data_IF_914998808571
#
_entry.id   IF_914998808571
#
_cell.length_a   1.000
_cell.length_b   1.000
_cell.length_c   1.000
_cell.angle_alpha   90.00
_cell.angle_beta   90.00
_cell.angle_gamma   90.00
#
_symmetry.space_group_name_H-M   'P 1'
#
loop_
_entity.id
_entity.type
_entity.pdbx_description
1 polymer ?
#
# COMPACT_ATOMS: atom_id res chain seq x y z
N UNK A 1 10.54 -31.45 -12.16
CA UNK A 1 10.39 -31.08 -10.86
C UNK A 1 10.72 -29.69 -10.85
N UNK A 2 11.41 -29.00 -11.78
CA UNK A 2 12.10 -27.69 -11.86
C UNK A 2 10.97 -27.34 -12.58
N UNK A 3 10.26 -27.68 -14.00
CA UNK A 3 9.74 -26.83 -14.48
C UNK A 3 8.04 -26.47 -13.87
N UNK A 4 8.05 -27.48 -12.80
CA UNK A 4 6.31 -27.33 -12.29
C UNK A 4 6.98 -26.16 -11.05
N UNK A 5 7.81 -26.17 -10.62
CA UNK A 5 8.13 -24.91 -9.63
C UNK A 5 8.40 -23.47 -10.52
N UNK A 6 8.68 -23.61 -11.65
CA UNK A 6 9.25 -22.59 -12.09
C UNK A 6 7.32 -21.64 -12.80
N UNK A 7 6.60 -22.99 -12.69
CA UNK A 7 5.59 -22.35 -13.48
C UNK A 7 4.56 -21.82 -12.06
N UNK A 8 4.64 -22.60 -10.97
CA UNK A 8 4.08 -21.97 -9.50
C UNK A 8 4.73 -20.50 -9.23
N UNK A 9 5.90 -20.21 -9.45
CA UNK A 9 6.66 -19.10 -9.18
C UNK A 9 5.67 -18.02 -10.02
N UNK A 10 5.80 -18.29 -11.31
CA UNK A 10 5.31 -17.85 -12.18
C UNK A 10 3.67 -17.21 -11.98
N UNK A 11 3.22 -18.16 -10.95
CA UNK A 11 1.88 -17.96 -10.80
C UNK A 11 1.70 -16.88 -9.63
N UNK A 12 2.20 -17.46 -8.59
CA UNK A 12 3.04 -16.36 -7.19
C UNK A 12 3.16 -14.47 -7.92
N UNK A 13 4.34 -15.09 -8.67
CA UNK A 13 4.23 -13.68 -9.37
C UNK A 13 2.92 -12.79 -9.94
N UNK A 14 1.94 -13.68 -10.62
CA UNK A 14 0.74 -13.44 -11.09
C UNK A 14 -0.34 -12.50 -10.30
N UNK A 15 -0.14 -13.80 -8.80
CA UNK A 15 -1.12 -13.37 -8.23
C UNK A 15 -0.87 -12.09 -7.47
N UNK A 16 0.88 -11.61 -6.77
CA UNK A 16 0.84 -10.37 -6.31
C UNK A 16 0.78 -9.29 -7.36
N UNK A 17 0.77 -9.23 -8.63
CA UNK A 17 0.32 -8.23 -9.28
C UNK A 17 -0.95 -7.98 -9.10
N UNK A 18 -2.09 -8.96 -9.07
CA UNK A 18 -3.51 -9.08 -9.15
C UNK A 18 -3.90 -8.25 -8.00
N UNK A 19 -2.72 -9.22 -7.02
CA UNK A 19 -3.58 -7.85 -5.36
C UNK A 19 -2.79 -6.95 -5.20
N UNK A 20 -1.73 -6.50 -6.00
CA UNK A 20 -1.20 -4.71 -6.23
C UNK A 20 -2.21 -3.80 -6.68
N UNK A 21 -2.59 -4.50 -7.96
CA UNK A 21 -4.05 -3.59 -8.70
C UNK A 21 -5.29 -3.45 -7.93
N UNK A 22 -5.27 -4.63 -6.80
CA UNK A 22 -6.52 -4.15 -5.95
C UNK A 22 -6.27 -3.43 -4.59
N UNK A 23 -4.92 -3.19 -4.45
CA UNK A 23 -4.37 -2.08 -3.28
C UNK A 23 -4.62 -0.96 -4.45
N UNK A 24 -4.38 -0.76 -5.42
CA UNK A 24 -4.22 0.80 -6.46
C UNK A 24 -5.75 1.25 -6.25
N UNK A 25 -6.69 0.00 -6.48
CA UNK A 25 -7.92 0.70 -6.83
C UNK A 25 -8.32 0.95 -5.61
N UNK A 26 -7.91 0.55 -4.60
CA UNK A 26 -8.89 1.04 -3.08
C UNK A 26 -8.33 2.59 -2.51
N UNK A 27 -7.10 2.19 -3.02
CA UNK A 27 -6.09 3.72 -2.93
C UNK A 27 -7.07 4.98 -3.63
N UNK A 28 -7.01 4.40 -4.94
CA UNK A 28 -8.04 5.44 -6.07
C UNK A 28 -9.25 5.36 -5.36
N UNK A 29 -10.15 4.88 -5.44
CA UNK A 29 -11.41 5.02 -5.06
C UNK A 29 -11.66 5.79 -3.49
N UNK A 30 -10.97 5.59 -2.74
CA UNK A 30 -11.22 6.17 -1.53
C UNK A 30 -10.19 7.67 -1.83
N UNK A 31 -9.73 8.09 -2.13
CA UNK A 31 -9.42 9.02 -3.19
C UNK A 31 -9.85 10.18 -3.68
N UNK A 32 -11.06 9.43 -4.44
CA UNK A 32 -11.44 9.95 -5.64
C UNK A 32 -12.98 10.17 -4.82
N UNK A 33 -13.54 9.22 -3.63
CA UNK A 33 -14.85 9.50 -3.35
C UNK A 33 -14.48 10.81 -2.26
N UNK A 34 -13.45 10.76 -1.83
CA UNK A 34 -12.93 12.30 -1.08
C UNK A 34 -12.82 13.53 -1.88
N UNK A 35 -12.08 13.59 -3.17
CA UNK A 35 -12.17 14.48 -3.92
C UNK A 35 -13.37 15.01 -4.77
N UNK A 36 -14.39 14.57 -4.75
CA UNK A 36 -15.51 13.97 -5.60
C UNK A 36 -16.92 14.15 -4.75
N UNK A 37 -16.60 13.85 -3.33
CA UNK A 37 -17.26 14.13 -2.31
C UNK A 37 -18.48 13.10 -2.21
N UNK A 38 -18.41 11.66 -2.89
CA UNK A 38 -18.96 10.90 -3.58
C UNK A 38 -18.66 9.39 -2.20
N UNK A 39 -20.07 9.52 -1.79
CA UNK A 39 -19.81 8.58 -0.84
C UNK A 39 -20.21 6.66 -1.32
N UNK A 40 -20.56 7.16 -2.85
CA UNK A 40 -21.29 5.60 -3.11
C UNK A 40 -19.84 4.86 -3.93
N UNK A 41 -19.03 5.95 -4.00
CA UNK A 41 -17.58 5.61 -4.00
C UNK A 41 -16.76 4.96 -3.03
N UNK A 42 -16.95 5.57 -2.00
CA UNK A 42 -16.58 4.65 -0.73
C UNK A 42 -16.68 3.37 -0.30
N UNK A 43 -18.59 3.42 -0.51
CA UNK A 43 -19.12 2.10 -0.53
C UNK A 43 -18.38 1.00 -0.95
N UNK A 44 -17.56 1.38 -1.86
CA UNK A 44 -16.93 0.29 -2.95
C UNK A 44 -15.37 -0.27 -2.50
N UNK A 45 -15.17 0.65 -1.33
CA UNK A 45 -13.80 -0.13 -1.22
C UNK A 45 -13.90 -1.12 -0.11
N UNK A 46 -14.91 -1.30 0.48
CA UNK A 46 -14.97 -2.41 1.94
C UNK A 46 -14.78 -3.72 0.83
N UNK A 47 -15.59 -3.78 -0.25
CA UNK A 47 -15.89 -5.15 -0.98
C UNK A 47 -14.82 -5.86 -1.57
N UNK A 48 -13.24 -4.38 -1.80
CA UNK A 48 -12.43 -4.52 -2.62
C UNK A 48 -11.44 -4.85 -1.94
N UNK A 49 -11.39 -4.41 -0.65
CA UNK A 49 -10.71 -4.49 0.86
C UNK A 49 -10.51 -6.84 0.89
N UNK A 50 -11.77 -6.77 0.98
CA UNK A 50 -12.09 -8.28 1.11
C UNK A 50 -12.11 -9.24 0.43
N UNK A 51 -11.46 -8.82 -1.14
CA UNK A 51 -11.03 -9.18 -2.31
C UNK A 51 -9.58 -9.31 -1.63
N UNK A 52 -8.62 -8.20 -1.75
CA UNK A 52 -7.60 -8.12 -0.80
C UNK A 52 -7.10 -9.85 0.04
N UNK A 53 -7.92 -9.22 0.98
CA UNK A 53 -7.90 -10.71 2.32
C UNK A 53 -7.64 -11.79 2.08
N UNK A 54 -8.80 -11.87 0.89
CA UNK A 54 -8.45 -13.21 0.18
C UNK A 54 -7.28 -13.71 -0.36
N UNK A 55 -6.93 -12.70 -1.24
CA UNK A 55 -5.44 -12.37 -1.97
C UNK A 55 -4.40 -12.67 -1.15
N UNK A 56 -4.10 -12.45 0.10
CA UNK A 56 -3.36 -12.80 1.17
C UNK A 56 -3.50 -14.22 0.98
N UNK A 57 -4.56 -14.98 1.68
CA UNK A 57 -4.54 -15.99 2.20
C UNK A 57 -4.70 -17.17 1.08
N UNK A 58 -4.85 -16.80 -0.48
CA UNK A 58 -4.44 -17.74 -1.18
C UNK A 58 -3.37 -17.67 -1.58
N UNK A 59 -2.39 -16.22 -1.51
CA UNK A 59 -0.83 -16.31 -1.65
C UNK A 59 -0.09 -17.24 -1.14
N UNK A 60 -0.59 -16.87 0.45
CA UNK A 60 0.35 -17.49 1.84
C UNK A 60 0.31 -19.15 1.52
N UNK A 61 -0.85 -19.63 0.90
CA UNK A 61 -0.97 -21.17 0.79
C UNK A 61 -0.24 -21.36 -0.56
N UNK A 62 -0.24 -20.63 -1.50
CA UNK A 62 0.28 -20.85 -2.23
C UNK A 62 2.33 -21.30 -2.15
N UNK A 63 2.58 -19.79 -1.29
CA UNK A 63 3.92 -20.01 -0.93
C UNK A 63 3.88 -21.34 0.41
N UNK A 64 3.24 -21.37 0.94
CA UNK A 64 3.82 -22.94 1.82
C UNK A 64 3.25 -24.17 0.82
N UNK A 65 2.73 -24.28 -0.26
CA UNK A 65 2.97 -25.75 -0.84
C UNK A 65 4.48 -25.11 -1.91
N UNK A 66 4.58 -24.24 -1.93
CA UNK A 66 6.12 -23.96 -2.93
C UNK A 66 7.38 -24.43 -1.73
N UNK A 67 7.30 -24.09 -0.51
CA UNK A 67 8.07 -24.35 0.52
C UNK A 67 8.02 -25.99 1.02
N UNK A 68 6.72 -26.47 1.21
CA UNK A 68 6.40 -28.20 1.37
C UNK A 68 7.35 -28.90 0.10
N UNK A 69 6.68 -28.55 -1.17
CA UNK A 69 6.47 -29.63 -2.02
C UNK A 69 8.11 -29.73 -3.31
N UNK A 70 8.16 -28.76 -3.10
CA UNK A 70 9.66 -27.99 -4.16
C UNK A 70 11.06 -28.35 -3.60
N UNK A 71 11.06 -28.47 -2.56
CA UNK A 71 12.96 -28.07 -1.83
C UNK A 71 14.05 -26.70 -2.53
N UNK A 72 12.84 -25.78 -2.49
CA UNK A 72 13.23 -24.61 -3.01
C UNK A 72 14.95 -24.34 -2.60
N UNK A 73 16.18 -23.90 -3.97
CA UNK A 73 16.89 -23.32 -3.47
C UNK A 73 17.31 -22.25 -2.86
N UNK A 74 18.39 -21.64 -2.23
CA UNK A 74 18.28 -20.26 -1.22
C UNK A 74 17.74 -19.19 -2.04
N UNK A 75 18.28 -18.84 -3.15
CA UNK A 75 17.45 -17.73 -3.98
C UNK A 75 16.08 -18.02 -4.29
N UNK A 76 15.43 -19.21 -4.33
CA UNK A 76 13.82 -19.63 -4.77
C UNK A 76 12.96 -18.88 -3.06
N UNK A 77 14.28 -19.47 -2.04
CA UNK A 77 13.44 -19.66 -0.81
C UNK A 77 13.26 -17.94 -0.39
N UNK A 78 14.28 -17.40 -0.70
CA UNK A 78 14.49 -15.73 -0.12
C UNK A 78 13.00 -14.80 -1.09
N UNK A 79 12.88 -15.48 -2.37
CA UNK A 79 11.66 -14.98 -3.50
C UNK A 79 10.41 -15.37 -2.47
N UNK A 80 10.18 -16.59 -2.08
CA UNK A 80 9.10 -16.77 -1.27
C UNK A 80 9.10 -16.21 -0.31
N UNK A 81 10.53 -15.73 0.83
CA UNK A 81 10.16 -15.93 1.94
C UNK A 81 9.34 -14.09 1.76
N UNK A 82 9.99 -13.58 0.79
CA UNK A 82 9.74 -11.69 0.69
C UNK A 82 8.31 -12.24 0.38
N UNK A 83 7.76 -12.74 -0.96
CA UNK A 83 6.46 -13.15 -0.65
C UNK A 83 5.51 -12.64 0.42
N UNK A 84 5.80 -14.04 1.53
CA UNK A 84 5.28 -13.43 2.64
C UNK A 84 4.93 -12.44 3.22
N UNK A 85 5.99 -11.42 3.34
CA UNK A 85 5.63 -10.73 4.05
C UNK A 85 5.07 -9.41 3.40
N UNK A 86 5.73 -9.41 1.75
CA UNK A 86 4.82 -8.27 1.16
C UNK A 86 3.15 -8.50 0.96
N UNK A 87 2.80 -9.32 1.03
CA UNK A 87 1.35 -9.66 1.39
C UNK A 87 0.73 -9.28 2.59
N UNK A 88 1.23 -9.10 3.92
CA UNK A 88 0.92 -8.71 4.62
C UNK A 88 1.17 -7.24 4.46
N UNK A 89 1.98 -6.66 4.25
CA UNK A 89 1.96 -5.06 4.08
C UNK A 89 1.19 -4.68 3.16
N UNK A 90 0.51 -5.11 1.69
CA UNK A 90 -0.83 -4.93 0.72
C UNK A 90 -2.03 -5.35 1.53
N UNK A 91 -1.99 -6.15 2.02
CA UNK A 91 -2.88 -6.68 3.21
C UNK A 91 -3.79 -4.73 4.10
N UNK A 92 -2.22 -4.68 4.61
CA UNK A 92 -2.58 -3.47 5.56
C UNK A 92 -2.71 -1.95 4.71
N UNK A 93 -2.17 -2.10 3.42
CA UNK A 93 -3.00 -1.02 2.80
C UNK A 93 -3.86 -1.06 2.22
N UNK A 94 -4.44 -2.06 2.04
CA UNK A 94 -6.12 -2.14 1.97
C UNK A 94 -7.16 -1.45 3.35
N UNK A 95 -6.57 -2.45 4.31
CA UNK A 95 -7.38 -1.76 5.30
C UNK A 95 -6.86 0.22 5.97
N UNK A 96 -5.99 0.54 5.31
CA UNK A 96 -5.96 1.71 5.43
C UNK A 96 -6.63 2.31 4.11
N UNK A 97 -6.34 2.04 3.02
CA UNK A 97 -7.88 3.11 2.39
C UNK A 97 -9.29 2.47 2.91
N UNK A 98 -9.34 1.31 3.12
CA UNK A 98 -10.91 1.21 4.38
C UNK A 98 -11.27 2.66 5.03
N UNK A 99 -10.40 2.54 6.34
CA UNK A 99 -10.58 3.49 7.24
C UNK A 99 -10.52 4.87 6.08
N UNK A 100 -9.70 5.02 5.44
CA UNK A 100 -10.23 6.57 4.79
C UNK A 100 -11.58 6.39 4.25
N UNK A 101 -12.08 5.03 3.81
CA UNK A 101 -13.59 5.11 3.06
C UNK A 101 -14.85 5.50 4.66
N UNK A 102 -14.20 4.82 5.43
CA UNK A 102 -15.06 4.48 7.17
C UNK A 102 -15.44 6.12 7.20
N UNK A 103 -14.13 6.88 7.75
CA UNK A 103 -14.22 8.42 8.00
C UNK A 103 -15.20 9.16 7.05
N UNK A 104 -15.41 8.92 5.54
CA UNK A 104 -16.03 9.54 4.22
C UNK A 104 -17.26 9.15 4.76
N UNK A 105 -17.81 7.56 4.73
CA UNK A 105 -19.07 6.88 5.40
C UNK A 105 -19.49 8.07 6.23
N UNK A 106 -19.07 7.74 7.56
CA UNK A 106 -19.55 8.56 8.91
C UNK A 106 -20.01 10.04 9.02
N UNK A 107 -19.28 10.59 7.52
CA UNK A 107 -19.21 12.03 7.61
C UNK A 107 -20.73 12.55 6.44
N UNK A 108 -21.40 11.51 6.10
CA UNK A 108 -22.60 11.67 5.23
C UNK A 108 -22.92 12.95 5.53
N UNK A 109 -23.28 13.70 4.06
CA UNK A 109 -23.90 15.10 4.00
C UNK A 109 -23.20 16.19 5.23
N UNK A 110 -21.43 15.77 5.23
CA UNK A 110 -21.05 17.00 5.45
C UNK A 110 -19.83 16.66 5.12
N UNK A 111 -19.36 17.12 3.88
CA UNK A 111 -18.32 16.81 3.31
C UNK A 111 -17.04 17.30 3.46
N UNK A 112 -15.61 16.24 3.63
CA UNK A 112 -14.91 17.31 3.30
C UNK A 112 -14.18 17.79 2.65
N UNK A 113 -13.49 19.08 3.20
CA UNK A 113 -12.64 19.49 1.37
C UNK A 113 -11.35 18.83 1.48
N UNK A 114 -11.01 18.18 0.91
CA UNK A 114 -9.59 17.75 0.05
C UNK A 114 -9.00 18.96 -0.61
N UNK A 115 -7.77 19.25 -0.08
CA UNK A 115 -6.72 20.16 -0.98
C UNK A 115 -6.49 19.42 -2.07
N UNK A 116 -4.92 20.25 -3.05
CA UNK A 116 -4.51 19.27 -3.67
C UNK A 116 -3.66 18.57 -3.35
N UNK A 117 -2.72 19.12 -2.55
CA UNK A 117 -2.41 18.18 -1.88
C UNK A 117 -1.95 17.08 -1.11
N UNK A 118 -3.59 16.78 -0.46
CA UNK A 118 -4.05 15.44 -0.46
C UNK A 118 -4.19 14.52 -1.23
N UNK A 119 -4.59 15.11 -2.55
CA UNK A 119 -5.31 14.19 -3.45
C UNK A 119 -3.38 13.60 -3.98
N UNK A 120 -2.87 14.91 -4.19
CA UNK A 120 -1.10 14.66 -4.93
C UNK A 120 -0.33 13.45 -3.54
N UNK A 121 -0.57 13.44 -2.77
CA UNK A 121 0.16 12.78 -1.54
C UNK A 121 -0.93 10.72 -2.18
N UNK A 122 -1.84 10.81 -2.62
CA UNK A 122 -2.82 9.78 -2.70
C UNK A 122 -2.13 8.90 -4.10
N UNK A 123 -1.73 9.93 -5.16
CA UNK A 123 -0.76 10.25 -6.30
C UNK A 123 0.47 9.26 -5.82
N UNK A 124 1.27 10.07 -5.03
CA UNK A 124 2.34 9.81 -4.79
C UNK A 124 2.60 8.17 -4.80
N UNK A 125 1.24 7.73 -3.00
CA UNK A 125 1.27 6.59 -2.40
C UNK A 125 0.75 5.41 -3.25
N UNK A 126 -0.02 5.77 -4.39
CA UNK A 126 -0.30 4.59 -5.83
C UNK A 126 0.70 4.35 -6.31
N UNK A 127 1.55 5.57 -6.54
CA UNK A 127 2.88 5.29 -7.40
C UNK A 127 3.68 4.04 -6.56
N UNK A 128 4.21 4.48 -5.69
CA UNK A 128 4.99 3.89 -4.67
C UNK A 128 4.65 2.33 -4.82
N UNK A 129 3.12 1.82 -4.28
CA UNK A 129 2.77 0.37 -4.36
C UNK A 129 2.66 -0.52 -5.36
N UNK A 130 3.01 0.37 -6.68
CA UNK A 130 2.81 -0.10 -8.27
C UNK A 130 4.48 -0.68 -8.72
N UNK A 131 4.76 0.58 -8.06
CA UNK A 131 6.42 0.19 -8.33
C UNK A 131 6.96 -0.52 -7.63
N UNK A 132 6.61 -0.78 -6.31
CA UNK A 132 6.88 -1.92 -5.25
C UNK A 132 7.07 -3.48 -5.56
N UNK A 133 5.92 -3.87 -6.39
CA UNK A 133 5.22 -4.70 -6.80
C UNK A 133 5.84 -5.32 -8.02
N UNK A 134 5.95 -4.01 -9.03
CA UNK A 134 6.92 -4.35 -9.91
C UNK A 134 8.08 -4.62 -9.73
N UNK A 135 8.73 -4.02 -8.77
CA UNK A 135 10.37 -4.13 -8.41
C UNK A 135 10.68 -5.73 -8.10
N UNK A 136 9.69 -6.27 -7.21
CA UNK A 136 9.44 -7.11 -7.14
C UNK A 136 9.59 -8.27 -8.70
N UNK A 137 8.40 -8.48 -8.84
CA UNK A 137 8.41 -9.34 -10.19
C UNK A 137 9.25 -9.21 -10.87
N UNK A 138 10.04 -7.85 -11.53
CA UNK A 138 11.25 -7.91 -12.84
C UNK A 138 12.82 -8.16 -11.55
N UNK A 139 12.55 -8.03 -10.34
CA UNK A 139 13.93 -8.52 -9.24
C UNK A 139 14.75 -7.28 -9.25
N UNK A 140 14.15 -6.04 -9.16
CA UNK A 140 14.71 -4.59 -9.87
C UNK A 140 15.04 -4.19 -8.21
N UNK A 141 16.23 -4.11 -7.95
CA UNK A 141 16.94 -3.44 -6.81
C UNK A 141 17.01 -1.98 -7.29
N UNK A 142 17.00 -1.51 -8.54
CA UNK A 142 17.31 0.15 -8.48
C UNK A 142 15.95 0.83 -8.72
N UNK A 143 14.71 0.18 -8.81
CA UNK A 143 13.49 0.62 -8.69
C UNK A 143 12.71 0.69 -7.24
N UNK A 144 13.52 -0.57 -6.40
CA UNK A 144 12.99 -0.74 -4.68
C UNK A 144 13.84 0.53 -4.43
N UNK A 145 15.01 0.88 -4.64
CA UNK A 145 15.35 1.93 -3.75
C UNK A 145 15.42 3.28 -4.19
N UNK A 146 14.52 3.34 -5.71
CA UNK A 146 13.89 4.64 -6.02
C UNK A 146 12.01 4.58 -5.04
N UNK A 147 11.65 3.49 -4.69
CA UNK A 147 10.23 3.35 -4.06
C UNK A 147 10.78 3.86 -2.68
N UNK A 148 11.66 3.54 -1.76
CA UNK A 148 12.29 3.77 -0.28
C UNK A 148 12.26 5.25 -0.47
N UNK A 149 13.36 5.47 -1.27
CA UNK A 149 13.30 7.51 -1.82
C UNK A 149 11.81 8.34 -1.81
N UNK A 150 11.04 8.26 -2.39
CA UNK A 150 9.61 8.66 -2.65
C UNK A 150 9.08 8.47 -1.20
N UNK A 151 9.19 7.64 -0.57
CA UNK A 151 8.85 7.54 0.97
C UNK A 151 8.39 9.37 1.15
N UNK A 152 10.18 9.91 1.42
CA UNK A 152 10.26 11.22 1.48
C UNK A 152 9.32 12.24 0.92
N UNK A 153 9.28 11.87 0.36
CA UNK A 153 7.91 12.80 -0.75
C UNK A 153 6.80 12.65 0.00
N UNK A 154 5.80 11.73 0.06
CA UNK A 154 4.82 11.00 1.32
C UNK A 154 5.02 12.01 2.48
N UNK A 155 5.95 11.84 3.22
CA UNK A 155 6.71 12.54 4.02
C UNK A 155 6.19 14.18 4.56
N UNK A 156 6.29 14.53 3.33
CA UNK A 156 6.61 16.07 2.86
C UNK A 156 5.23 16.60 2.51
N UNK A 157 4.25 15.84 1.78
CA UNK A 157 2.63 16.07 1.68
C UNK A 157 2.11 15.75 3.28
N UNK A 158 2.29 14.68 3.68
CA UNK A 158 1.78 15.36 5.38
C UNK A 158 2.33 16.11 6.25
N UNK A 159 3.08 16.47 6.37
CA UNK A 159 3.83 17.78 7.49
C UNK A 159 3.43 18.95 6.35
N UNK A 160 3.09 19.27 5.26
CA UNK A 160 2.41 20.38 4.92
C UNK A 160 0.86 20.51 4.86
N UNK A 161 0.29 19.08 5.01
CA UNK A 161 -1.29 18.98 5.21
C UNK A 161 -1.02 19.05 6.87
N UNK A 162 -0.47 18.79 7.51
CA UNK A 162 -0.85 19.08 8.90
C UNK A 162 -0.24 20.56 9.56
N UNK A 163 0.15 21.11 8.63
CA UNK A 163 0.87 22.60 9.00
C UNK A 163 -0.30 23.44 8.39
N UNK A 164 -1.23 23.06 7.47
CA UNK A 164 -1.78 23.78 7.02
C UNK A 164 -3.28 23.77 7.96
N UNK A 165 -3.53 22.46 8.76
CA UNK A 165 -4.69 22.30 9.74
C UNK A 165 -4.58 23.06 10.67
N UNK A 166 -3.06 23.17 10.96
CA UNK A 166 -2.89 23.70 12.32
C UNK A 166 -3.20 25.29 12.38
N UNK A 167 -2.40 25.68 10.83
CA UNK A 167 -3.38 27.43 10.56
C UNK A 167 -4.47 27.59 10.53
N UNK A 168 -5.10 26.64 10.13
CA UNK A 168 -6.69 26.69 10.28
C UNK A 168 -7.43 26.56 11.26
N UNK A 169 -6.99 25.67 12.12
CA UNK A 169 -7.10 26.23 13.86
C UNK A 169 -7.16 27.51 14.48
N UNK A 170 -5.82 27.55 14.31
CA UNK A 170 -5.67 28.69 15.09
C UNK A 170 -6.24 30.66 14.53
N UNK A 171 -7.00 29.93 13.10
CA UNK A 171 -7.38 31.00 12.26
C UNK A 171 -8.80 30.90 13.38
N UNK A 172 -9.37 29.59 13.56
CA UNK A 172 -10.95 29.81 14.36
C UNK A 172 -11.58 29.36 12.70
N UNK A 173 -11.44 29.22 11.63
CA UNK A 173 -11.78 28.77 10.56
C UNK A 173 -12.65 27.77 10.26
N UNK A 174 -12.28 26.58 11.41
CA UNK A 174 -13.05 25.04 10.99
C UNK A 174 -13.50 24.70 11.81
N UNK A 175 -14.21 23.57 11.22
CA UNK A 175 -15.20 22.19 12.30
C UNK A 175 -13.84 21.17 12.72
N UNK A 176 -13.83 21.33 13.75
CA UNK A 176 -12.90 20.69 14.46
C UNK A 176 -12.79 18.73 14.13
N UNK A 177 -13.76 18.67 14.16
CA UNK A 177 -13.99 17.24 13.49
C UNK A 177 -13.79 16.87 12.53
N UNK A 178 -13.66 17.91 11.46
CA UNK A 178 -13.26 18.13 9.63
C UNK A 178 -11.84 17.83 9.64
N UNK A 179 -11.34 18.79 10.54
CA UNK A 179 -9.75 18.97 10.47
C UNK A 179 -9.20 17.87 11.15
N UNK A 180 -9.68 17.12 12.26
CA UNK A 180 -9.28 15.79 12.72
C UNK A 180 -9.53 14.84 11.47
N UNK A 181 -10.55 14.60 10.86
CA UNK A 181 -10.49 13.44 9.68
C UNK A 181 -9.34 14.00 8.73
N UNK A 182 -8.97 14.40 8.21
CA UNK A 182 -8.49 15.24 7.32
C UNK A 182 -6.88 15.00 7.48
N UNK A 183 -6.61 15.49 8.81
CA UNK A 183 -5.27 14.73 9.49
C UNK A 183 -5.37 13.30 9.43
N UNK A 184 -6.37 12.86 10.01
CA UNK A 184 -6.68 11.04 9.77
C UNK A 184 -6.33 10.12 8.19
N UNK A 185 -7.07 11.08 7.78
CA UNK A 185 -6.56 10.34 6.14
C UNK A 185 -5.60 10.74 5.61
N UNK A 186 -4.73 12.17 6.15
CA UNK A 186 -3.18 12.23 5.63
C UNK A 186 -2.36 11.33 6.14
N UNK A 187 -2.79 10.65 7.56
CA UNK A 187 -1.84 9.73 8.07
C UNK A 187 -2.07 8.16 7.33
N UNK A 188 -3.43 7.94 7.29
CA UNK A 188 -3.55 6.53 6.35
C UNK A 188 -2.66 6.45 5.33
N UNK A 189 -2.64 7.92 4.26
CA UNK A 189 -1.74 7.82 3.12
C UNK A 189 -0.57 7.58 3.30
N UNK A 190 0.11 8.38 4.67
CA UNK A 190 1.56 8.25 5.09
C UNK A 190 1.80 6.78 5.55
N UNK A 191 0.82 6.22 6.38
CA UNK A 191 1.24 4.47 6.43
C UNK A 191 0.87 3.87 5.09
N UNK A 192 0.41 3.80 4.06
CA UNK A 192 -0.10 3.31 3.12
C UNK A 192 1.70 3.52 2.17
N UNK A 193 2.33 4.99 2.26
CA UNK A 193 3.71 4.97 1.70
C UNK A 193 4.62 4.27 2.48
N UNK A 194 4.43 3.92 3.93
CA UNK A 194 5.68 2.74 4.55
C UNK A 194 5.62 1.54 4.66
N UNK A 195 4.03 0.96 4.19
CA UNK A 195 4.16 -0.44 4.14
C UNK A 195 4.64 -0.30 2.90
N UNK A 196 4.50 0.57 1.11
CA UNK A 196 5.44 0.35 0.26
C UNK A 196 6.51 0.50 0.02
N UNK A 197 6.94 1.07 1.23
CA UNK A 197 8.93 1.08 1.66
C UNK A 197 8.85 -0.08 2.13
N UNK A 198 8.27 -0.73 3.05
CA UNK A 198 8.39 -2.28 3.48
C UNK A 198 8.36 -3.19 2.65
N UNK A 199 7.38 -3.36 1.42
CA UNK A 199 7.29 -4.06 0.15
C UNK A 199 8.86 -3.88 -0.53
N UNK A 200 9.15 -2.44 -0.41
CA UNK A 200 10.57 -2.31 -1.51
C UNK A 200 11.73 -2.72 -0.77
N UNK A 201 11.91 -3.05 0.58
CA UNK A 201 13.32 -3.61 1.22
C UNK A 201 12.55 -4.70 1.52
N UNK A 202 11.97 -5.40 1.24
CA UNK A 202 11.40 -7.09 1.03
C UNK A 202 11.81 -7.21 -0.56
N UNK A 203 11.97 -6.39 -1.48
CA UNK A 203 12.29 -7.13 -2.94
C UNK A 203 14.15 -6.68 -2.56
N UNK A 204 14.42 -6.08 -2.04
CA UNK A 204 16.14 -5.92 -1.41
C UNK A 204 16.69 -7.19 -1.18
N UNK A 205 15.73 -7.04 0.08
CA UNK A 205 16.30 -8.33 0.63
C UNK A 205 16.11 -9.82 -0.78
N UNK A 206 15.01 -10.02 -1.02
CA UNK A 206 15.12 -11.47 -2.03
C UNK A 206 16.35 -11.43 -3.34
N UNK A 207 16.07 -10.06 -3.47
CA UNK A 207 18.02 -10.36 -4.45
C UNK A 207 19.07 -10.18 -3.73
N UNK A 208 19.23 -9.76 -2.79
CA UNK A 208 20.90 -9.33 -2.40
C UNK A 208 20.89 -10.40 -1.07
N UNK A 209 20.08 -10.86 -0.56
CA UNK A 209 19.97 -11.61 0.64
C UNK A 209 20.59 -10.92 1.71
N UNK A 210 20.16 -9.46 1.96
CA UNK A 210 21.23 -8.92 3.06
C UNK A 210 19.86 -7.58 3.32
N UNK A 211 19.24 -7.72 4.55
CA UNK A 211 18.06 -7.20 5.08
C UNK A 211 18.78 -5.64 5.65
N UNK A 212 17.95 -4.84 5.74
CA UNK A 212 18.24 -3.35 5.82
C UNK A 212 18.57 -3.48 7.39
N UNK A 213 17.88 -3.62 8.50
CA UNK A 213 18.90 -3.86 10.16
C UNK A 213 19.89 -4.55 10.17
N UNK A 214 20.15 -5.47 9.03
CA UNK A 214 21.68 -6.17 9.26
C UNK A 214 23.05 -5.40 8.49
N UNK A 215 22.61 -3.73 8.17
CA UNK A 215 23.68 -2.71 7.51
C UNK A 215 24.09 -1.86 7.69
N UNK A 216 24.02 -1.27 9.78
CA UNK A 216 24.46 -0.92 10.32
C UNK A 216 25.41 -1.30 11.14
#
# INVERSE_FOLDING_TARGET
MRSQFDKQLAQLHRELIEMGALCEQVIALSSQALTNRDTALAEKVAPLDHEIDRKERDIENLCLRLLLQQQPVASDLRQISAALKMITDMERIGDQADDIAEILLCRAGRPLSAGDTLRDMARATIRMVSESVDAYVRQDVDLAQQVIAADDEVDGYFDRIKAHLIDRIAKGVDDGEATLDLLMIAKYYERIGDHATNIAEWVMFSVTGVHKTEAT
#
